data_IF_447619823229
#
_entry.id   IF_447619823229
#
_cell.length_a   1.000
_cell.length_b   1.000
_cell.length_c   1.000
_cell.angle_alpha   90.00
_cell.angle_beta   90.00
_cell.angle_gamma   90.00
#
_symmetry.space_group_name_H-M   'P 1'
#
loop_
_entity.id
_entity.type
_entity.pdbx_description
1 polymer ?
#
# COMPACT_ATOMS: atom_id res chain seq x y z
N UNK A 1 -20.95 0.91 -7.51
CA UNK A 1 -20.54 -0.45 -7.90
C UNK A 1 -18.72 -0.48 -8.52
N UNK A 2 -17.83 -0.86 -8.29
CA UNK A 2 -16.80 -0.73 -8.81
C UNK A 2 -16.63 -1.53 -10.12
N UNK A 3 -16.63 -0.61 -11.33
CA UNK A 3 -16.31 -1.36 -12.80
C UNK A 3 -15.57 -2.31 -12.90
N UNK A 4 -15.16 -3.43 -13.59
CA UNK A 4 -13.96 -4.27 -13.66
C UNK A 4 -13.26 -3.99 -15.36
N UNK A 5 -11.89 -3.95 -15.67
CA UNK A 5 -11.53 -3.81 -16.21
C UNK A 5 -10.35 -5.41 -16.26
N UNK A 6 -11.39 -5.79 -17.55
CA UNK A 6 -10.67 -7.40 -17.92
C UNK A 6 -9.18 -6.90 -18.33
N UNK A 7 -8.09 -8.44 -18.00
CA UNK A 7 -7.37 -8.49 -18.78
C UNK A 7 -7.22 -8.30 -19.93
N UNK A 8 -8.24 -9.08 -21.30
CA UNK A 8 -8.10 -8.98 -22.57
C UNK A 8 -8.84 -7.44 -23.09
N UNK A 9 -10.08 -6.90 -22.30
CA UNK A 9 -10.11 -5.31 -22.63
C UNK A 9 -8.98 -4.12 -21.69
N UNK A 10 -7.94 -4.33 -21.60
CA UNK A 10 -6.94 -3.60 -20.76
C UNK A 10 -6.56 -3.03 -22.01
N UNK A 11 -6.30 -1.68 -22.10
CA UNK A 11 -5.27 -1.18 -22.82
C UNK A 11 -4.33 -0.13 -21.69
N UNK A 12 -3.24 -0.86 -21.43
CA UNK A 12 -2.29 -1.13 -20.47
C UNK A 12 -1.97 0.60 -20.74
N UNK A 13 -1.35 0.65 -21.91
CA UNK A 13 -0.98 2.55 -21.68
C UNK A 13 -1.17 3.30 -21.69
N UNK A 14 -2.83 3.65 -22.10
CA UNK A 14 -3.88 4.48 -22.20
C UNK A 14 -4.66 4.59 -20.21
N UNK A 15 -4.56 3.01 -19.72
CA UNK A 15 -5.05 2.98 -18.24
C UNK A 15 -3.72 3.62 -17.66
N UNK A 16 -2.36 3.25 -17.78
CA UNK A 16 -1.06 4.09 -17.49
C UNK A 16 -1.25 5.75 -17.29
N UNK A 17 -1.26 6.13 -18.20
CA UNK A 17 -0.99 7.76 -18.43
C UNK A 17 -2.77 8.02 -17.56
N UNK A 18 -4.52 7.24 -17.94
CA UNK A 18 -5.14 7.84 -17.16
C UNK A 18 -4.79 7.58 -15.64
N UNK A 19 -4.13 7.02 -14.73
CA UNK A 19 -3.89 6.98 -13.53
C UNK A 19 -2.97 7.75 -13.72
N UNK A 20 -1.93 7.86 -13.97
CA UNK A 20 -1.06 9.10 -13.91
C UNK A 20 -1.04 10.52 -13.13
N UNK A 21 -2.45 10.23 -14.73
CA UNK A 21 -3.03 12.12 -14.52
C UNK A 21 -4.04 11.97 -13.32
N UNK A 22 -5.14 11.00 -13.23
CA UNK A 22 -5.69 11.18 -11.85
C UNK A 22 -4.91 11.52 -10.92
N UNK A 23 -4.08 10.80 -10.30
CA UNK A 23 -3.05 10.64 -9.24
C UNK A 23 -2.57 12.18 -9.25
N UNK A 24 -1.78 12.89 -10.19
CA UNK A 24 -1.83 14.36 -10.15
C UNK A 24 -3.01 15.29 -9.43
N UNK A 25 -4.08 15.10 -10.58
CA UNK A 25 -5.38 15.58 -10.03
C UNK A 25 -5.89 15.36 -8.62
N UNK A 26 -5.70 14.66 -7.75
CA UNK A 26 -6.07 14.41 -6.37
C UNK A 26 -4.98 14.72 -5.17
N UNK A 27 -4.20 14.50 -6.36
CA UNK A 27 -2.76 14.99 -4.84
C UNK A 27 -2.79 16.43 -5.06
N UNK A 28 -3.10 17.16 -6.26
CA UNK A 28 -2.73 18.46 -6.76
C UNK A 28 -1.21 18.70 -6.08
N UNK A 29 -1.08 19.96 -5.57
CA UNK A 29 0.19 20.49 -4.94
C UNK A 29 1.38 19.60 -3.71
N UNK A 30 0.29 18.99 -3.33
CA UNK A 30 0.26 18.13 -2.10
C UNK A 30 1.95 16.97 -2.41
N UNK A 31 1.32 15.99 -0.88
CA UNK A 31 2.68 14.76 -0.81
C UNK A 31 1.52 13.75 -0.75
N UNK A 32 2.18 12.56 -1.43
CA UNK A 32 1.56 11.22 -1.23
C UNK A 32 2.59 10.63 -1.10
N UNK A 33 2.12 9.23 0.19
CA UNK A 33 3.03 8.32 0.56
C UNK A 33 2.17 6.80 0.30
N UNK A 34 3.36 5.95 0.25
CA UNK A 34 2.97 4.11 -0.28
C UNK A 34 3.96 3.95 0.55
N UNK A 35 3.16 2.35 0.91
CA UNK A 35 4.39 1.14 1.71
C UNK A 35 4.34 0.24 0.59
N UNK A 36 5.97 0.04 0.42
CA UNK A 36 6.26 -0.78 -0.98
C UNK A 36 6.41 -2.10 -0.08
N UNK A 37 5.55 -3.40 -0.24
CA UNK A 37 5.43 -4.55 0.45
C UNK A 37 6.89 -5.78 -0.48
N UNK A 38 6.74 -5.18 -1.96
CA UNK A 38 7.81 -6.32 -2.52
C UNK A 38 7.07 -6.62 -3.66
N UNK A 39 5.86 -7.05 -3.29
CA UNK A 39 4.60 -7.70 -4.00
C UNK A 39 4.09 -7.01 -5.27
N UNK A 40 3.73 -7.23 -6.52
CA UNK A 40 3.67 -6.58 -7.78
C UNK A 40 2.38 -5.84 -7.66
N UNK A 41 1.91 -5.79 -6.74
CA UNK A 41 0.83 -4.62 -6.71
C UNK A 41 1.33 -3.71 -6.13
N UNK A 42 1.58 -3.36 -4.71
CA UNK A 42 2.11 -1.96 -4.23
C UNK A 42 3.56 -1.16 -5.13
N UNK A 43 4.25 -2.91 -5.81
CA UNK A 43 5.31 -2.16 -6.95
C UNK A 43 4.68 -1.27 -7.90
N UNK A 44 3.83 -1.44 -8.58
CA UNK A 44 2.98 -1.43 -9.51
C UNK A 44 2.10 0.71 -8.92
N UNK A 45 1.61 0.44 -8.14
CA UNK A 45 1.55 1.55 -7.63
C UNK A 45 2.47 2.24 -7.26
N UNK A 46 3.48 2.07 -6.57
CA UNK A 46 4.85 2.82 -6.71
C UNK A 46 5.29 3.48 -7.74
N UNK A 47 5.23 2.76 -8.99
CA UNK A 47 6.00 3.08 -10.12
C UNK A 47 5.03 4.00 -10.78
N UNK A 48 3.17 4.03 -10.71
CA UNK A 48 2.12 4.92 -11.10
C UNK A 48 2.50 6.21 -10.08
N UNK A 49 2.79 6.32 -8.93
CA UNK A 49 2.93 7.10 -8.06
C UNK A 49 4.21 8.40 -8.62
N UNK A 50 5.25 7.20 -8.73
CA UNK A 50 6.63 7.96 -9.17
C UNK A 50 6.56 8.75 -10.57
N UNK A 51 5.92 7.88 -11.41
CA UNK A 51 5.77 8.50 -12.83
C UNK A 51 4.70 10.16 -12.33
N UNK A 52 3.95 10.09 -11.48
CA UNK A 52 2.92 11.17 -11.44
C UNK A 52 3.26 12.41 -10.26
N UNK A 53 4.33 11.91 -9.36
CA UNK A 53 4.75 12.60 -8.39
C UNK A 53 5.84 13.02 -8.26
N UNK A 54 7.28 12.33 -8.72
CA UNK A 54 8.33 12.34 -8.36
C UNK A 54 8.74 12.52 -7.04
N UNK A 55 9.42 13.64 -6.90
CA UNK A 55 9.56 13.25 -5.49
C UNK A 55 8.83 13.92 -4.04
N UNK A 56 7.50 14.33 -4.85
CA UNK A 56 6.37 14.07 -4.05
C UNK A 56 5.93 12.76 -3.34
N UNK A 57 6.13 12.10 -4.01
CA UNK A 57 5.55 10.84 -3.59
C UNK A 57 6.62 10.11 -2.66
N UNK A 58 6.85 10.08 -1.36
CA UNK A 58 7.17 9.19 -0.19
C UNK A 58 7.31 7.99 -0.09
N UNK A 59 7.63 7.29 -0.25
CA UNK A 59 7.82 5.28 -0.92
C UNK A 59 8.84 5.13 0.60
N UNK A 60 7.84 4.19 1.48
CA UNK A 60 9.00 3.85 2.70
C UNK A 60 8.49 2.02 2.76
N UNK A 61 9.68 1.35 2.65
CA UNK A 61 9.32 0.06 3.07
C UNK A 61 9.63 -0.45 4.90
N UNK A 62 8.53 -1.36 5.46
CA UNK A 62 8.10 -1.70 6.74
C UNK A 62 9.23 -2.81 6.99
N UNK A 63 10.28 -2.71 7.84
CA UNK A 63 10.87 -4.04 8.17
C UNK A 63 10.22 -4.88 9.03
N UNK A 64 9.57 -5.36 9.16
CA UNK A 64 9.09 -5.45 10.33
C UNK A 64 9.59 -7.16 10.72
N UNK A 65 10.65 -7.77 10.49
CA UNK A 65 11.63 -8.77 11.10
C UNK A 65 10.62 -9.91 10.27
N UNK A 66 9.90 -10.33 9.68
CA UNK A 66 9.17 -11.62 9.05
C UNK A 66 10.03 -11.25 7.61
N UNK A 67 10.33 -10.73 7.30
CA UNK A 67 10.59 -10.70 5.60
C UNK A 67 11.71 -12.02 5.27
N UNK A 68 11.74 -12.15 4.64
CA UNK A 68 12.62 -13.24 4.03
C UNK A 68 14.52 -12.50 4.19
N UNK A 69 15.49 -12.82 4.18
CA UNK A 69 16.89 -12.53 4.35
C UNK A 69 17.50 -11.55 3.51
N UNK A 70 17.16 -10.48 3.42
CA UNK A 70 18.09 -9.55 2.28
C UNK A 70 17.01 -9.33 1.48
N UNK A 71 15.89 -9.24 1.89
CA UNK A 71 14.41 -8.89 0.71
C UNK A 71 13.92 -7.68 0.67
N UNK A 72 13.92 -6.46 2.01
CA UNK A 72 14.46 -5.16 2.08
C UNK A 72 15.50 -4.89 1.41
N UNK A 73 16.66 -5.12 1.47
CA UNK A 73 17.49 -4.32 0.64
C UNK A 73 17.39 -4.76 -0.93
N UNK A 74 17.22 -6.00 -1.47
CA UNK A 74 17.03 -6.32 -2.68
C UNK A 74 15.80 -5.46 -3.31
N UNK A 75 14.67 -5.45 -2.54
CA UNK A 75 13.31 -4.79 -2.83
C UNK A 75 13.69 -2.99 -2.76
N UNK A 76 14.24 -2.55 -2.43
CA UNK A 76 14.85 -1.08 -2.08
C UNK A 76 15.89 -0.54 -3.15
N UNK A 77 16.78 -1.75 -3.33
CA UNK A 77 18.00 -1.56 -4.32
C UNK A 77 17.38 -2.12 -6.09
N UNK A 78 16.33 -2.40 -5.86
CA UNK A 78 15.40 -2.59 -7.59
C UNK A 78 14.79 -1.10 -7.27
N UNK A 79 14.07 -0.62 -6.48
CA UNK A 79 13.38 0.72 -7.11
C UNK A 79 14.15 1.65 -6.97
N UNK A 80 15.05 1.55 -6.23
CA UNK A 80 16.65 3.11 -6.34
C UNK A 80 17.40 2.83 -7.98
N UNK A 81 17.48 1.96 -8.65
CA UNK A 81 17.80 1.57 -9.95
C UNK A 81 16.91 2.37 -10.98
N UNK A 82 15.26 2.38 -11.07
CA UNK A 82 14.24 2.87 -11.19
C UNK A 82 13.93 4.51 -11.01
N UNK A 83 14.91 4.89 -9.88
CA UNK A 83 14.85 6.38 -10.17
C UNK A 83 14.50 6.78 -8.30
N UNK A 84 13.34 5.62 -7.97
CA UNK A 84 12.51 5.92 -6.75
C UNK A 84 13.40 5.76 -5.38
N UNK A 85 13.62 6.94 -4.70
CA UNK A 85 13.71 6.93 -3.10
C UNK A 85 12.89 6.28 -2.47
N UNK A 86 13.65 4.81 -1.66
CA UNK A 86 12.86 3.74 -0.89
C UNK A 86 13.58 4.09 0.38
N UNK A 87 12.75 4.56 1.73
CA UNK A 87 12.70 4.62 2.85
C UNK A 87 12.85 3.47 3.60
N UNK A 88 13.69 2.80 4.47
CA UNK A 88 13.41 1.46 5.05
C UNK A 88 13.67 1.79 6.65
N UNK A 89 12.15 1.83 7.18
CA UNK A 89 11.46 2.07 8.47
C UNK A 89 11.83 0.69 9.76
N UNK A 90 12.51 0.33 10.07
CA UNK A 90 12.68 -0.82 10.94
C UNK A 90 11.91 -0.57 12.23
N UNK A 91 10.88 -1.73 12.12
CA UNK A 91 10.09 -1.85 12.78
C UNK A 91 9.84 -3.27 13.57
N UNK A 92 10.77 -3.86 13.40
CA UNK A 92 11.07 -5.36 13.92
C UNK A 92 10.51 -5.41 15.52
N UNK A 93 11.19 -4.43 16.22
CA UNK A 93 10.59 -4.47 17.43
C UNK A 93 9.50 -4.63 18.03
N UNK A 94 8.71 -3.78 17.08
CA UNK A 94 7.00 -3.77 17.39
C UNK A 94 6.35 -4.59 17.00
N UNK A 95 6.60 -5.06 16.03
CA UNK A 95 5.97 -6.51 15.26
C UNK A 95 6.64 -7.62 16.83
N UNK A 96 7.86 -7.69 16.83
CA UNK A 96 8.22 -9.27 17.66
C UNK A 96 7.43 -8.63 19.01
N UNK A 97 6.96 -7.42 19.42
CA UNK A 97 6.42 -7.15 20.86
C UNK A 97 5.24 -7.63 20.97
N UNK A 98 4.49 -7.60 19.62
CA UNK A 98 3.20 -7.65 19.21
C UNK A 98 2.82 -9.09 19.12
N UNK A 99 3.97 -9.57 18.38
CA UNK A 99 3.39 -11.47 18.56
C UNK A 99 4.51 -11.94 19.93
N UNK A 100 4.66 -11.27 20.87
CA UNK A 100 5.63 -12.39 21.63
C UNK A 100 4.06 -13.02 22.42
N UNK A 101 3.87 -14.29 22.61
CA UNK A 101 3.67 -15.15 23.59
C UNK A 101 1.87 -15.41 22.50
N UNK A 102 1.62 -15.00 21.48
CA UNK A 102 0.42 -15.27 20.73
C UNK A 102 1.02 -16.57 19.55
N UNK A 103 0.34 -17.48 20.20
CA UNK A 103 0.03 -18.58 19.01
C UNK A 103 -0.99 -19.32 18.38
N UNK A 104 -2.13 -18.20 18.06
CA UNK A 104 -3.15 -18.58 17.32
C UNK A 104 -2.94 -17.99 15.94
N UNK A 105 -2.82 -18.75 14.35
CA UNK A 105 -2.60 -18.10 13.27
C UNK A 105 -3.68 -16.63 13.55
N UNK A 106 -4.64 -17.10 13.23
CA UNK A 106 -5.39 -15.56 13.25
C UNK A 106 -5.37 -14.30 13.91
N UNK A 107 -5.04 -14.64 15.02
CA UNK A 107 -4.89 -13.53 16.43
C UNK A 107 -3.06 -13.07 15.88
N UNK A 108 -2.26 -13.94 14.92
CA UNK A 108 -1.32 -13.42 14.64
C UNK A 108 -1.03 -12.56 13.53
N UNK A 109 -2.48 -12.59 12.63
CA UNK A 109 -2.41 -12.29 11.69
C UNK A 109 -3.44 -10.75 12.11
N UNK A 110 -4.20 -10.66 13.02
CA UNK A 110 -4.47 -9.56 13.67
C UNK A 110 -3.65 -8.67 13.87
N UNK A 111 -2.36 -8.88 14.75
CA UNK A 111 -1.71 -8.17 15.50
C UNK A 111 -0.91 -8.01 14.65
N UNK A 112 -0.01 -8.74 13.41
CA UNK A 112 0.90 -7.93 12.23
C UNK A 112 -0.03 -6.50 12.11
N UNK A 113 -1.44 -7.02 11.66
CA UNK A 113 -2.22 -5.95 10.94
C UNK A 113 -2.34 -4.33 11.70
N UNK A 114 -2.82 -4.60 13.06
CA UNK A 114 -3.28 -3.34 13.71
C UNK A 114 -1.56 -3.16 14.04
N UNK A 115 -0.71 -4.01 14.19
CA UNK A 115 1.18 -2.66 14.51
C UNK A 115 1.44 -2.28 13.23
N UNK A 116 0.76 -2.74 12.03
CA UNK A 116 1.01 -2.11 10.52
C UNK A 116 0.57 -0.95 10.62
N UNK A 117 -1.01 -0.69 10.82
CA UNK A 117 -1.74 0.07 10.37
C UNK A 117 -1.47 1.28 11.68
N UNK A 118 -1.97 1.04 12.54
CA UNK A 118 -2.39 1.92 13.49
C UNK A 118 -0.96 2.45 14.43
N UNK A 119 -0.34 1.31 14.17
CA UNK A 119 1.66 1.91 15.07
C UNK A 119 2.39 2.61 14.54
N UNK A 120 2.48 1.61 13.41
CA UNK A 120 3.83 1.76 12.53
C UNK A 120 3.64 2.47 11.25
N UNK A 121 2.59 2.32 10.40
CA UNK A 121 2.47 2.90 9.25
C UNK A 121 1.71 4.65 9.53
N UNK A 122 1.04 4.41 10.75
CA UNK A 122 -0.12 5.55 11.29
C UNK A 122 1.23 6.72 11.32
N UNK A 123 1.81 6.29 12.75
CA UNK A 123 3.03 7.30 13.23
C UNK A 123 3.85 7.80 11.33
N UNK A 124 4.21 6.97 10.38
CA UNK A 124 4.96 7.61 9.11
C UNK A 124 4.22 8.44 8.40
N UNK A 125 2.79 8.46 8.36
CA UNK A 125 1.91 9.37 7.64
C UNK A 125 2.05 10.19 8.25
N UNK A 126 1.96 10.48 9.70
CA UNK A 126 1.49 11.88 10.30
C UNK A 126 2.75 12.51 10.03
N UNK A 127 3.93 11.86 10.89
CA UNK A 127 5.36 12.63 10.55
C UNK A 127 5.87 13.36 9.29
N UNK A 128 5.69 11.98 8.21
CA UNK A 128 5.60 12.51 6.63
C UNK A 128 5.10 14.17 6.33
N UNK A 129 3.77 14.14 6.81
CA UNK A 129 2.74 15.18 6.12
C UNK A 129 2.36 15.10 4.95
N UNK A 130 2.13 13.58 4.69
CA UNK A 130 1.36 13.71 3.41
C UNK A 130 -0.31 13.96 3.96
N UNK A 131 -0.72 13.62 2.83
CA UNK A 131 -2.04 13.87 2.89
C UNK A 131 -2.65 13.20 1.94
N UNK A 132 -2.27 12.32 1.22
CA UNK A 132 -2.68 11.28 0.60
C UNK A 132 -1.99 9.68 0.61
N UNK A 133 -2.96 8.83 0.91
CA UNK A 133 -1.96 7.46 0.83
C UNK A 133 -2.48 6.77 -0.49
N UNK A 134 -1.16 6.33 -1.25
CA UNK A 134 -1.70 5.41 -2.47
C UNK A 134 -1.34 3.60 -2.17
N UNK A 135 -2.52 3.21 -2.55
CA UNK A 135 -2.64 1.44 -1.75
C UNK A 135 -3.03 0.77 -3.37
N UNK A 136 -1.99 -0.53 -3.19
CA UNK A 136 -2.22 -1.02 -3.95
C UNK A 136 -3.16 -2.19 -3.91
N UNK A 137 -4.51 -2.02 -3.68
CA UNK A 137 -5.94 -2.85 -3.40
C UNK A 137 -6.55 -2.91 -5.31
N UNK A 138 -6.72 -4.22 -5.18
CA UNK A 138 -7.10 -4.66 -6.38
C UNK A 138 -8.48 -5.24 -6.28
N UNK A 139 -9.11 -5.56 -7.63
CA UNK A 139 -10.94 -6.10 -7.39
C UNK A 139 -11.05 -7.18 -6.14
N UNK A 140 -10.01 -8.03 -6.72
CA UNK A 140 -9.88 -9.25 -6.05
C UNK A 140 -9.73 -9.39 -4.35
N UNK A 141 -9.39 -8.21 -4.31
CA UNK A 141 -9.38 -7.96 -2.37
C UNK A 141 -10.44 -7.79 -1.92
N UNK A 142 -11.14 -6.70 -2.87
CA UNK A 142 -12.33 -6.62 -2.55
C UNK A 142 -13.44 -7.59 -2.47
N UNK A 143 -13.78 -8.19 -3.39
CA UNK A 143 -14.28 -9.17 -3.59
C UNK A 143 -14.42 -10.22 -2.20
N UNK A 144 -12.71 -10.40 -1.84
CA UNK A 144 -12.32 -11.46 -0.74
C UNK A 144 -13.16 -10.54 0.53
N UNK A 145 -12.92 -9.31 0.90
CA UNK A 145 -13.88 -8.48 1.65
C UNK A 145 -14.97 -8.98 2.16
N UNK A 146 -15.80 -8.56 0.84
CA UNK A 146 -17.40 -8.85 0.79
C UNK A 146 -17.97 -10.49 1.14
N UNK A 147 -16.60 -11.07 0.88
CA UNK A 147 -17.15 -12.10 1.12
C UNK A 147 -16.93 -13.32 2.27
N UNK A 148 -16.20 -12.44 2.86
CA UNK A 148 -15.51 -12.26 4.59
C UNK A 148 -14.49 -13.38 4.73
N UNK A 149 -13.70 -13.83 3.24
CA UNK A 149 -13.08 -14.91 3.26
C UNK A 149 -10.98 -14.09 3.59
N UNK A 150 -11.15 -12.65 3.29
CA UNK A 150 -10.02 -11.95 3.92
C UNK A 150 -10.90 -10.49 4.64
N UNK A 151 -10.07 -10.70 5.62
CA UNK A 151 -10.46 -8.69 6.84
C UNK A 151 -9.26 -8.14 6.57
N UNK A 152 -8.06 -8.42 5.45
CA UNK A 152 -6.93 -7.85 5.88
C UNK A 152 -6.85 -6.38 4.69
N UNK A 153 -7.68 -6.63 3.54
CA UNK A 153 -7.01 -5.36 2.49
C UNK A 153 -7.71 -4.23 2.44
N UNK A 154 -8.88 -4.22 3.16
CA UNK A 154 -9.91 -2.88 3.78
C UNK A 154 -9.89 -2.57 5.37
N UNK A 155 -8.33 -2.49 5.95
CA UNK A 155 -7.96 -3.02 7.09
C UNK A 155 -8.88 -1.64 8.19
N UNK A 156 -8.64 -0.39 6.94
CA UNK A 156 -9.57 0.71 8.16
C UNK A 156 -10.85 0.72 7.91
N UNK A 157 -11.84 0.45 6.91
CA UNK A 157 -13.37 0.24 6.69
C UNK A 157 -13.89 -0.99 8.14
N UNK A 158 -12.86 -1.95 7.96
CA UNK A 158 -13.05 -2.78 9.01
C UNK A 158 -12.95 -2.93 10.49
N UNK A 159 -11.55 -2.12 10.80
CA UNK A 159 -11.79 -1.36 12.05
C UNK A 159 -12.62 -0.23 12.35
N UNK A 160 -13.19 -0.08 11.89
CA UNK A 160 -14.06 1.27 11.93
C UNK A 160 -13.43 2.52 11.83
N UNK A 161 -12.39 2.35 11.02
CA UNK A 161 -11.10 3.93 11.19
C UNK A 161 -11.66 4.50 9.86
N UNK A 162 -12.20 5.85 9.83
CA UNK A 162 -11.96 6.65 8.72
C UNK A 162 -10.44 7.30 8.55
N UNK A 163 -9.87 7.38 7.88
CA UNK A 163 -8.46 7.26 7.63
C UNK A 163 -8.54 8.86 7.59
N UNK A 164 -9.07 9.39 6.77
CA UNK A 164 -9.70 11.06 6.74
C UNK A 164 -9.73 11.67 8.17
N UNK A 165 -10.67 10.92 9.09
CA UNK A 165 -11.05 11.87 10.57
C UNK A 165 -9.64 11.46 11.30
N UNK A 166 -9.11 10.40 11.44
CA UNK A 166 -8.51 9.14 12.00
C UNK A 166 -6.75 9.37 12.40
N UNK A 167 -6.28 9.62 10.52
CA UNK A 167 -4.79 10.31 10.49
C UNK A 167 -5.18 11.27 9.33
N UNK A 168 -5.92 12.22 9.12
CA UNK A 168 -6.18 13.24 7.99
C UNK A 168 -5.37 13.24 6.63
N UNK A 169 -5.36 11.40 6.42
CA UNK A 169 -5.00 11.51 4.63
C UNK A 169 -6.64 10.56 4.01
N UNK A 170 -6.38 11.14 2.25
CA UNK A 170 -7.11 10.63 1.77
C UNK A 170 -6.39 9.06 1.39
N UNK A 171 -7.07 8.09 0.87
CA UNK A 171 -6.85 7.02 0.36
C UNK A 171 -7.08 7.25 -1.42
N UNK A 172 -6.07 6.83 -2.19
CA UNK A 172 -6.07 6.88 -3.71
C UNK A 172 -5.85 5.20 -4.12
N UNK A 173 -6.61 4.51 -4.71
CA UNK A 173 -6.35 3.43 -5.11
C UNK A 173 -6.22 2.80 -6.81
N UNK A 174 -5.44 2.86 -7.23
CA UNK A 174 -5.04 2.96 -8.85
C UNK A 174 -5.43 1.79 -9.36
N UNK A 175 -5.59 0.85 -8.88
CA UNK A 175 -5.55 -0.56 -9.28
C UNK A 175 -7.07 -0.74 -9.27
N UNK A 176 -7.65 -0.39 -8.28
CA UNK A 176 -9.15 -1.16 -8.03
C UNK A 176 -9.94 -1.82 -9.19
N UNK A 177 -9.95 -1.28 -10.16
CA UNK A 177 -10.72 -1.86 -11.14
C UNK A 177 -9.96 -2.85 -11.40
N UNK A 178 -8.75 -3.81 -11.10
CA UNK A 178 -8.11 -4.35 -11.58
C UNK A 178 -8.28 -5.97 -10.90
N UNK A 179 -8.33 -7.20 -11.74
CA UNK A 179 -8.02 -8.46 -10.83
C UNK A 179 -6.33 -8.29 -10.89
N UNK A 180 -5.91 -9.84 -10.37
CA UNK A 180 -4.52 -9.84 -10.40
C UNK A 180 -3.63 -10.57 -12.03
N UNK A 181 -4.40 -11.08 -12.86
CA UNK A 181 -4.48 -10.94 -14.24
C UNK A 181 -3.96 -9.91 -14.83
N UNK A 182 -4.63 -8.34 -14.70
CA UNK A 182 -4.46 -7.53 -15.03
C UNK A 182 -3.82 -6.31 -14.39
N UNK A 183 -2.58 -6.89 -13.39
CA UNK A 183 -1.83 -6.00 -12.75
C UNK A 183 -0.32 -6.89 -13.59
N UNK A 184 -0.11 -7.83 -13.76
CA UNK A 184 1.05 -8.79 -14.29
C UNK A 184 1.02 -8.50 -15.98
#
# INVERSE_FOLDING_TARGET
MIQEITAPNLNTDEFIEEKIDRIRKDVGDGTAINALSGGVDSSTVTMLGHRALGDRLKTVFIENGLMRQGEPERVVGLFEKLGVNVEIVDAKEAFFAALSGVTDPEEKREAITQTFYRKVFGDIVKQSGARHLLQGTILTDVDETVAGIKRQHNVFEQLGIDPQESFGYRIIEPLIQLRKDGVR
#
